data_IF_982261586689
#
_entry.id   IF_982261586689
#
_cell.length_a   1.000
_cell.length_b   1.000
_cell.length_c   1.000
_cell.angle_alpha   90.00
_cell.angle_beta   90.00
_cell.angle_gamma   90.00
#
_symmetry.space_group_name_H-M   'P 1'
#
loop_
_entity.id
_entity.type
_entity.pdbx_description
1 polymer ?
#
# COMPACT_ATOMS: atom_id res chain seq x y z
N UNK A 1 -13.26 43.74 14.39
CA UNK A 1 -12.57 44.08 13.65
C UNK A 1 -11.11 43.60 13.82
N UNK A 2 -10.38 42.95 12.96
CA UNK A 2 -10.38 43.04 11.61
C UNK A 2 -9.26 41.90 11.04
N UNK A 3 -9.56 41.11 10.13
CA UNK A 3 -8.85 40.46 9.46
C UNK A 3 -8.45 39.20 9.58
N UNK A 4 -9.03 37.78 9.41
CA UNK A 4 -8.79 36.62 8.73
C UNK A 4 -7.91 36.71 7.35
N UNK A 5 -6.42 36.18 7.97
CA UNK A 5 -5.23 36.34 6.35
C UNK A 5 -4.78 34.70 7.07
N UNK A 6 -4.54 33.34 6.79
CA UNK A 6 -5.30 33.17 5.37
C UNK A 6 -4.07 31.16 4.91
N UNK A 7 -4.47 30.46 5.13
CA UNK A 7 -3.52 29.76 4.52
C UNK A 7 -4.84 28.84 3.58
N UNK A 8 -4.81 29.48 1.66
CA UNK A 8 -5.82 28.18 1.70
C UNK A 8 -4.86 27.44 0.92
N UNK A 9 -4.76 25.93 1.25
CA UNK A 9 -4.37 24.72 1.16
C UNK A 9 -4.80 24.27 0.18
N UNK A 10 -3.79 24.09 -1.32
CA UNK A 10 -4.73 23.89 -2.35
C UNK A 10 -4.49 22.67 -2.42
N UNK A 11 -5.48 21.71 -1.66
CA UNK A 11 -5.74 20.69 -1.80
C UNK A 11 -5.49 20.08 -3.26
N UNK A 12 -5.22 19.72 -3.80
CA UNK A 12 -5.28 18.81 -5.30
C UNK A 12 -6.10 17.52 -4.91
N UNK A 13 -7.00 17.56 -5.72
CA UNK A 13 -7.97 17.09 -5.34
C UNK A 13 -7.83 15.62 -6.03
N UNK A 14 -8.19 14.35 -5.88
CA UNK A 14 -7.57 13.33 -5.67
C UNK A 14 -8.65 13.23 -7.06
N UNK A 15 -7.67 12.56 -8.02
CA UNK A 15 -8.90 11.99 -9.74
C UNK A 15 -9.35 10.78 -9.09
N UNK A 16 -10.88 10.89 -9.46
CA UNK A 16 -11.90 9.47 -9.17
C UNK A 16 -11.54 8.52 -9.77
N UNK A 17 -10.44 7.71 -8.89
CA UNK A 17 -10.40 6.39 -9.58
C UNK A 17 -9.12 5.66 -9.52
N UNK A 18 -8.01 6.29 -8.51
CA UNK A 18 -6.68 6.17 -7.90
C UNK A 18 -6.87 5.25 -6.76
N UNK A 19 -5.78 4.18 -6.30
CA UNK A 19 -6.21 3.49 -5.20
C UNK A 19 -5.07 4.08 -4.58
N UNK A 20 -3.95 4.63 -5.67
CA UNK A 20 -2.90 5.39 -4.31
C UNK A 20 -3.00 7.07 -4.10
N UNK A 21 -2.49 6.99 -2.91
CA UNK A 21 -2.38 8.41 -2.12
C UNK A 21 -1.12 8.79 -1.54
N UNK A 22 -0.52 9.53 -2.44
CA UNK A 22 0.93 9.83 -1.48
C UNK A 22 0.72 11.09 -0.69
N UNK A 23 -0.80 11.62 -0.70
CA UNK A 23 -0.73 13.21 -0.02
C UNK A 23 -0.11 12.88 1.96
N UNK A 24 -0.01 11.47 2.50
CA UNK A 24 0.76 11.27 3.83
C UNK A 24 2.23 11.01 3.85
N UNK A 25 2.87 10.40 2.79
CA UNK A 25 3.86 10.31 2.27
C UNK A 25 4.52 11.89 1.98
N UNK A 26 3.90 12.91 1.24
CA UNK A 26 4.05 14.28 0.86
C UNK A 26 4.73 15.00 2.31
N UNK A 27 3.82 14.70 2.91
CA UNK A 27 3.12 15.72 4.44
C UNK A 27 4.66 15.06 5.04
N UNK A 28 5.38 13.64 5.44
CA UNK A 28 6.00 13.27 5.98
C UNK A 28 7.63 13.67 5.13
N UNK A 29 7.47 13.91 4.04
CA UNK A 29 9.30 14.14 2.94
C UNK A 29 9.14 15.67 2.98
N UNK A 30 8.44 16.37 4.24
CA UNK A 30 8.10 17.73 4.28
C UNK A 30 9.70 18.40 3.05
N UNK A 31 9.05 18.44 1.62
CA UNK A 31 9.19 18.95 0.74
C UNK A 31 10.33 18.06 -0.50
N UNK A 32 10.59 16.72 0.20
CA UNK A 32 12.33 16.25 -0.50
C UNK A 32 11.52 15.12 -1.28
N UNK A 33 11.68 15.35 -2.51
CA UNK A 33 11.36 14.39 -3.53
C UNK A 33 11.97 13.52 -3.49
N UNK A 34 13.58 13.71 -3.48
CA UNK A 34 14.07 11.85 -3.70
C UNK A 34 14.04 11.35 -2.35
N UNK A 35 13.22 11.57 -0.84
CA UNK A 35 12.76 10.72 -0.28
C UNK A 35 11.92 10.59 -0.51
N UNK A 36 10.21 10.67 -1.35
CA UNK A 36 9.24 10.59 -2.05
C UNK A 36 9.64 9.40 -2.78
N UNK A 37 10.65 9.66 -3.86
CA UNK A 37 11.28 8.74 -5.03
C UNK A 37 11.55 7.42 -4.53
N UNK A 38 12.66 7.66 -3.74
CA UNK A 38 13.19 6.41 -2.71
C UNK A 38 12.22 5.03 -1.88
N UNK A 39 11.13 5.76 -1.18
CA UNK A 39 9.99 5.33 -0.70
C UNK A 39 9.23 4.57 -2.00
N UNK A 40 9.02 5.21 -2.90
CA UNK A 40 8.09 4.91 -3.95
C UNK A 40 8.84 3.31 -4.78
N UNK A 41 10.15 3.79 -4.86
CA UNK A 41 10.99 2.97 -5.70
C UNK A 41 11.25 1.39 -4.70
N UNK A 42 11.58 1.82 -3.87
CA UNK A 42 11.77 0.56 -2.24
C UNK A 42 9.93 -0.03 -2.48
N UNK A 43 8.87 0.44 -2.48
CA UNK A 43 7.78 -0.27 -2.53
C UNK A 43 7.55 -1.69 -4.26
N UNK A 44 8.33 -0.56 -5.24
CA UNK A 44 7.93 -1.36 -6.49
C UNK A 44 8.97 -2.36 -6.46
N UNK A 45 9.83 -2.65 -5.81
CA UNK A 45 10.91 -3.40 -6.03
C UNK A 45 10.54 -4.26 -5.04
N UNK A 46 10.47 -3.86 -3.69
CA UNK A 46 9.83 -5.23 -2.89
C UNK A 46 8.77 -5.88 -2.96
N UNK A 47 7.72 -5.26 -3.18
CA UNK A 47 6.39 -5.84 -2.83
C UNK A 47 5.81 -7.28 -3.73
N UNK A 48 6.51 -6.99 -4.91
CA UNK A 48 6.41 -8.04 -5.77
C UNK A 48 6.77 -9.23 -5.47
N UNK A 49 8.03 -9.09 -4.89
CA UNK A 49 8.68 -10.38 -3.75
C UNK A 49 7.52 -10.97 -2.89
N UNK A 50 7.13 -10.16 -1.62
CA UNK A 50 6.12 -10.31 -0.84
C UNK A 50 4.92 -10.92 -1.81
N UNK A 51 4.64 -10.42 -2.56
CA UNK A 51 3.23 -11.10 -3.52
C UNK A 51 3.82 -12.65 -3.83
N UNK A 52 5.01 -12.95 -4.75
CA UNK A 52 5.63 -14.18 -5.15
C UNK A 52 5.67 -14.94 -4.16
N UNK A 53 6.01 -14.50 -2.45
CA UNK A 53 6.58 -15.63 -1.34
C UNK A 53 5.02 -15.97 -1.04
N UNK A 54 3.83 -14.73 -1.22
CA UNK A 54 2.54 -14.86 -0.20
C UNK A 54 1.77 -16.32 -1.17
N UNK A 55 1.84 -16.55 -2.43
CA UNK A 55 1.35 -17.28 -3.19
C UNK A 55 2.21 -18.66 -3.20
N UNK A 56 3.22 -18.66 -2.69
CA UNK A 56 3.98 -20.02 -2.67
C UNK A 56 3.31 -20.27 -1.27
N UNK A 57 3.62 -19.81 -0.05
CA UNK A 57 2.84 -20.17 1.13
C UNK A 57 1.58 -20.52 0.93
N UNK A 58 0.81 -19.65 0.48
CA UNK A 58 -0.73 -20.77 -0.19
C UNK A 58 0.06 -21.80 -0.44
N UNK A 59 0.30 -22.32 -1.51
CA UNK A 59 0.52 -23.89 -1.50
C UNK A 59 0.48 -24.45 -0.67
N UNK A 60 1.92 -24.27 -0.09
CA UNK A 60 2.31 -25.16 0.90
C UNK A 60 1.38 -24.94 2.60
N UNK A 61 0.51 -24.13 2.66
CA UNK A 61 -0.25 -23.69 3.31
C UNK A 61 0.60 -23.42 4.94
N UNK A 62 1.76 -22.63 4.38
CA UNK A 62 2.41 -21.94 5.53
C UNK A 62 1.60 -20.56 5.90
N UNK A 63 0.57 -20.86 7.08
CA UNK A 63 -0.29 -19.75 7.49
C UNK A 63 1.00 -18.70 8.41
N UNK A 64 1.84 -19.17 9.20
CA UNK A 64 2.71 -18.41 9.59
C UNK A 64 3.32 -17.73 9.00
N UNK A 65 4.34 -18.09 7.69
CA UNK A 65 4.64 -16.69 6.91
C UNK A 65 4.38 -16.01 6.16
N UNK A 66 2.50 -16.46 5.62
CA UNK A 66 1.90 -15.69 5.76
C UNK A 66 1.70 -14.61 6.18
N UNK A 67 0.97 -14.98 7.67
CA UNK A 67 1.14 -13.91 8.63
C UNK A 67 2.24 -12.75 8.55
N UNK A 68 3.09 -12.97 8.27
CA UNK A 68 4.49 -12.38 8.57
C UNK A 68 4.69 -11.19 7.56
N UNK A 69 4.18 -12.02 6.18
CA UNK A 69 4.30 -11.03 5.22
C UNK A 69 3.44 -10.24 5.06
N UNK A 70 2.08 -10.38 5.74
CA UNK A 70 0.78 -9.66 5.66
C UNK A 70 0.97 -8.35 6.88
N UNK A 71 1.95 -8.94 8.09
CA UNK A 71 2.68 -8.31 8.95
C UNK A 71 3.34 -6.76 8.60
N UNK A 72 4.48 -7.59 7.33
CA UNK A 72 5.46 -6.86 6.90
C UNK A 72 4.60 -5.90 5.56
N UNK A 73 3.49 -5.69 5.17
CA UNK A 73 3.26 -5.25 3.83
C UNK A 73 2.17 -3.96 4.46
N UNK A 74 1.69 -4.04 5.75
CA UNK A 74 1.08 -2.90 6.07
C UNK A 74 1.55 -0.90 6.08
N UNK A 75 2.93 -1.18 6.77
CA UNK A 75 3.69 -0.03 6.30
C UNK A 75 3.66 0.68 4.94
N UNK A 76 4.21 -0.33 4.35
CA UNK A 76 4.40 0.03 2.96
C UNK A 76 3.23 0.17 2.18
N UNK A 77 2.03 -0.55 2.65
CA UNK A 77 0.70 -0.15 1.89
C UNK A 77 -0.02 1.37 2.19
N UNK A 78 0.31 1.54 3.39
CA UNK A 78 0.23 2.86 4.29
C UNK A 78 1.21 4.41 3.88
N UNK A 79 2.04 4.08 3.19
CA UNK A 79 2.93 4.92 2.92
C UNK A 79 2.68 5.70 1.25
N UNK A 80 2.07 4.37 0.49
CA UNK A 80 1.95 4.51 -0.54
C UNK A 80 -0.33 4.91 -0.70
N UNK A 81 -0.53 5.46 0.22
CA UNK A 81 -1.88 5.50 0.52
C UNK A 81 -2.82 4.80 0.03
N UNK A 82 -2.45 3.09 0.08
CA UNK A 82 -3.49 1.83 -0.79
C UNK A 82 -4.57 1.61 0.36
N UNK A 83 -5.17 2.56 0.86
CA UNK A 83 -6.41 2.44 1.51
C UNK A 83 -7.11 0.91 1.42
N UNK A 84 -7.23 1.01 0.55
CA UNK A 84 -8.20 -0.30 0.07
C UNK A 84 -8.00 -2.04 0.77
N UNK A 85 -6.20 -1.77 0.87
CA UNK A 85 -5.69 -2.78 1.04
C UNK A 85 -5.49 -3.25 2.80
N UNK A 86 -5.29 -1.72 3.25
CA UNK A 86 -5.47 -2.12 5.10
C UNK A 86 -6.09 -2.93 5.77
N UNK A 87 -7.73 -3.25 5.31
CA UNK A 87 -8.43 -4.24 5.31
C UNK A 87 -8.01 -5.25 5.22
N UNK A 88 -7.60 -5.70 3.94
CA UNK A 88 -7.43 -6.97 3.50
C UNK A 88 -6.46 -7.29 3.97
N UNK A 89 -5.29 -6.30 4.34
CA UNK A 89 -3.71 -7.31 4.73
C UNK A 89 -4.26 -7.64 6.41
N UNK A 90 -5.15 -6.64 6.90
CA UNK A 90 -5.35 -7.18 8.14
C UNK A 90 -5.98 -8.33 8.12
N UNK A 91 -6.84 -8.43 7.41
CA UNK A 91 -8.33 -9.60 7.73
C UNK A 91 -7.11 -10.90 7.63
N UNK A 92 -5.98 -10.76 6.50
CA UNK A 92 -5.03 -11.83 6.20
C UNK A 92 -4.27 -12.46 7.43
N UNK A 93 -3.23 -11.03 8.44
CA UNK A 93 -2.82 -11.60 8.84
C UNK A 93 -3.69 -12.29 10.32
N UNK A 94 -4.58 -11.68 10.65
CA UNK A 94 -5.48 -12.15 12.08
C UNK A 94 -6.43 -13.44 11.88
N UNK A 95 -6.84 -13.51 10.30
CA UNK A 95 -6.75 -15.02 10.17
C UNK A 95 -5.87 -16.15 10.06
N UNK A 96 -4.70 -15.87 9.58
CA UNK A 96 -3.17 -16.82 9.68
C UNK A 96 -3.45 -16.82 11.15
N UNK A 97 -3.13 -15.75 11.62
CA UNK A 97 -2.57 -15.85 13.29
C UNK A 97 -3.57 -16.71 13.97
N UNK A 98 -4.67 -16.66 13.98
CA UNK A 98 -5.96 -17.73 15.02
C UNK A 98 -5.93 -18.94 14.02
N UNK A 99 -5.63 -18.80 13.08
CA UNK A 99 -5.98 -20.29 12.20
C UNK A 99 -7.55 -20.26 11.80
N UNK A 100 -8.11 -19.22 11.36
CA UNK A 100 -9.77 -19.46 11.27
C UNK A 100 -9.93 -18.63 10.02
N UNK A 101 -10.56 -19.26 9.23
CA UNK A 101 -11.50 -19.57 7.83
C UNK A 101 -10.55 -19.10 6.67
N UNK A 102 -9.74 -19.90 7.07
CA UNK A 102 -8.55 -20.22 6.38
C UNK A 102 -8.43 -20.50 4.56
N UNK A 103 -10.07 -20.89 4.36
CA UNK A 103 -10.68 -21.09 3.27
C UNK A 103 -10.96 -19.47 2.66
N UNK A 104 -10.97 -18.44 3.19
CA UNK A 104 -11.12 -17.55 2.75
C UNK A 104 -9.69 -16.69 2.33
N UNK A 105 -9.20 -16.67 2.44
CA UNK A 105 -7.27 -16.13 2.38
C UNK A 105 -7.02 -16.53 0.93
N UNK A 106 -6.97 -17.37 0.01
CA UNK A 106 -7.16 -17.15 -1.45
C UNK A 106 -7.42 -15.96 -1.94
N UNK A 107 -8.85 -15.94 -1.63
CA UNK A 107 -9.77 -14.38 -1.95
C UNK A 107 -9.17 -13.10 -1.76
N UNK A 108 -8.56 -12.92 -0.54
CA UNK A 108 -7.97 -11.80 -0.09
C UNK A 108 -6.60 -11.82 -0.64
N UNK A 109 -6.05 -13.06 -0.89
CA UNK A 109 -4.13 -12.72 -1.80
C UNK A 109 -4.71 -12.54 -3.15
N UNK A 110 -6.17 -12.76 -4.13
CA UNK A 110 -6.28 -12.67 -5.07
C UNK A 110 -6.58 -10.83 -5.09
N UNK A 111 -7.24 -10.29 -3.97
CA UNK A 111 -8.12 -8.95 -4.15
C UNK A 111 -6.68 -8.24 -4.00
N UNK A 112 -5.71 -8.96 -2.99
CA UNK A 112 -4.05 -8.12 -2.56
C UNK A 112 -3.45 -8.06 -4.21
N UNK A 113 -3.27 -8.59 -4.80
CA UNK A 113 -2.29 -9.05 -5.89
C UNK A 113 -2.82 -8.15 -7.29
N UNK A 114 -4.05 -8.22 -7.25
CA UNK A 114 -5.15 -7.47 -8.28
C UNK A 114 -5.15 -5.49 -7.96
N UNK A 115 -5.18 -5.74 -6.94
CA UNK A 115 -5.40 -4.27 -6.20
C UNK A 115 -3.41 -3.46 -6.48
N UNK A 116 -2.28 -4.45 -5.95
CA UNK A 116 -1.36 -4.09 -6.03
C UNK A 116 -1.02 -3.56 -7.45
N UNK A 117 -0.98 -4.35 -8.40
CA UNK A 117 -0.49 -4.50 -10.16
C UNK A 117 -1.25 -3.45 -10.72
N UNK A 118 -2.34 -2.56 -10.21
CA UNK A 118 -2.88 -1.16 -10.62
C UNK A 118 -1.98 -0.03 -9.89
N UNK A 119 -2.02 -0.32 -8.88
CA UNK A 119 -1.28 0.33 -7.75
C UNK A 119 0.30 0.82 -8.59
N UNK A 120 0.53 -0.09 -9.03
CA UNK A 120 2.57 -0.23 -9.36
C UNK A 120 2.34 0.47 -10.59
N UNK A 121 1.34 0.85 -11.15
CA UNK A 121 0.95 1.68 -13.00
C UNK A 121 0.75 3.21 -12.06
N UNK A 122 0.42 3.70 -11.44
CA UNK A 122 0.05 4.55 -10.55
C UNK A 122 1.38 5.62 -10.02
N UNK A 123 2.16 4.54 -9.52
CA UNK A 123 3.10 4.86 -8.64
C UNK A 123 4.01 4.95 -9.66
N UNK A 124 4.50 4.35 -10.92
CA UNK A 124 6.11 4.49 -11.49
C UNK A 124 5.16 5.97 -12.88
N UNK A 125 3.95 6.12 -12.96
CA UNK A 125 3.60 7.51 -13.31
C UNK A 125 3.87 8.52 -12.24
N UNK A 126 3.72 8.58 -11.20
CA UNK A 126 3.75 9.52 -10.06
C UNK A 126 5.67 9.57 -10.32
N UNK A 127 6.16 8.06 -10.17
CA UNK A 127 8.00 8.28 -9.90
C UNK A 127 8.24 9.42 -11.65
N UNK A 128 7.56 8.66 -12.77
CA UNK A 128 7.91 9.74 -13.88
C UNK A 128 7.83 11.00 -13.79
N UNK A 129 6.84 11.70 -13.23
CA UNK A 129 6.41 12.85 -12.72
C UNK A 129 7.33 13.62 -11.83
N UNK A 130 8.46 13.03 -11.30
CA UNK A 130 8.89 13.56 -9.94
C UNK A 130 10.51 13.23 -10.08
N UNK A 131 10.79 12.67 -11.34
CA UNK A 131 12.27 12.95 -11.68
C UNK A 131 12.35 13.82 -13.41
#
# INVERSE_FOLDING_TARGET
>A
MTKWIGILTNKKTKPMGLNTDLTYLSELADGSNDFIIEMIEMFLDQTPNYLNQIDQYLQEKDWESIQGIAHAMKPSLSFMGIAALEPVVISIEEKCMNQRELDTIPGLIQELNQTCEVSYKELQEELTKLK
#
